data_IF_021426948920
#
_entry.id   IF_021426948920
#
_cell.length_a   1.000
_cell.length_b   1.000
_cell.length_c   1.000
_cell.angle_alpha   90.00
_cell.angle_beta   90.00
_cell.angle_gamma   90.00
#
_symmetry.space_group_name_H-M   'P 1'
#
loop_
_entity.id
_entity.type
_entity.pdbx_description
1 polymer ?
#
# COMPACT_ATOMS: atom_id res chain seq x y z
N UNK A 1 -12.08 7.92 18.46
CA UNK A 1 -11.10 8.25 19.57
C UNK A 1 -11.84 9.23 20.83
N UNK A 2 -12.45 10.52 19.78
CA UNK A 2 -13.74 11.99 20.65
C UNK A 2 -14.47 11.38 21.21
N UNK A 3 -14.98 10.37 21.27
CA UNK A 3 -16.65 9.96 22.07
C UNK A 3 -16.40 8.96 23.24
N UNK A 4 -15.54 8.53 23.27
CA UNK A 4 -14.90 8.15 24.49
C UNK A 4 -14.42 6.20 24.22
N UNK A 5 -15.47 5.95 23.00
CA UNK A 5 -15.23 4.51 22.48
C UNK A 5 -13.91 4.17 22.11
N UNK A 6 -13.14 3.58 23.03
CA UNK A 6 -12.17 3.27 23.17
C UNK A 6 -12.20 1.44 22.13
N UNK A 7 -13.50 0.87 22.08
CA UNK A 7 -13.44 -0.65 21.88
C UNK A 7 -14.00 -0.45 20.39
N UNK A 8 -14.69 0.51 19.76
CA UNK A 8 -14.88 0.98 18.35
C UNK A 8 -13.88 1.62 18.04
N UNK A 9 -12.82 2.40 18.87
CA UNK A 9 -11.79 2.80 17.88
C UNK A 9 -10.93 1.67 17.42
N UNK A 10 -10.85 1.00 18.40
CA UNK A 10 -9.52 0.26 18.22
C UNK A 10 -9.99 -1.19 17.20
N UNK A 11 -11.49 -1.27 17.21
CA UNK A 11 -11.58 -2.33 16.26
C UNK A 11 -11.63 -1.59 14.62
N UNK A 12 -12.22 -0.52 14.78
CA UNK A 12 -11.67 0.26 13.48
C UNK A 12 -10.83 0.40 12.62
N UNK A 13 -8.98 0.83 13.33
CA UNK A 13 -8.32 0.23 13.55
C UNK A 13 -7.81 -0.94 12.89
N UNK A 14 -7.80 -2.28 13.72
CA UNK A 14 -7.92 -3.32 12.95
C UNK A 14 -8.51 -3.49 12.02
N UNK A 15 -9.82 -3.71 11.39
CA UNK A 15 -10.02 -3.26 10.47
C UNK A 15 -9.40 -2.35 9.15
N UNK A 16 -9.01 -1.35 9.14
CA UNK A 16 -7.80 -0.73 8.35
C UNK A 16 -6.64 -1.28 8.73
N UNK A 17 -5.92 -1.87 9.01
CA UNK A 17 -4.50 -3.21 9.19
C UNK A 17 -4.82 -3.52 8.38
N UNK A 18 -6.25 -4.87 8.79
CA UNK A 18 -6.37 -6.19 7.87
C UNK A 18 -6.57 -5.82 6.04
N UNK A 19 -7.13 -4.35 6.14
CA UNK A 19 -7.67 -4.17 4.55
C UNK A 19 -5.64 -3.67 4.06
N UNK A 20 -5.05 -3.04 4.72
CA UNK A 20 -3.88 -2.57 4.08
C UNK A 20 -2.44 -3.85 4.33
N UNK A 21 -2.92 -4.55 5.20
CA UNK A 21 -2.38 -6.05 4.72
C UNK A 21 -2.84 -6.92 3.60
N UNK A 22 -4.19 -6.88 3.36
CA UNK A 22 -4.35 -7.84 2.26
C UNK A 22 -4.13 -7.33 0.76
N UNK A 23 -3.97 -5.36 0.49
CA UNK A 23 -3.82 -5.02 -0.08
C UNK A 23 -2.33 -5.72 -0.77
N UNK A 24 -1.47 -4.96 0.60
CA UNK A 24 -0.17 -5.47 0.11
C UNK A 24 -0.04 -7.07 -0.32
N UNK A 25 -0.71 -7.52 0.26
CA UNK A 25 -0.53 -9.12 -0.24
C UNK A 25 -0.89 -8.90 -1.74
N UNK A 26 -2.09 -8.29 -2.01
CA UNK A 26 -2.48 -8.27 -3.42
C UNK A 26 -1.28 -7.76 -4.34
N UNK A 27 -0.78 -6.59 -3.96
CA UNK A 27 0.23 -6.09 -4.50
C UNK A 27 1.78 -7.38 -4.66
N UNK A 28 2.07 -7.75 -4.01
CA UNK A 28 3.00 -8.90 -3.76
C UNK A 28 2.76 -10.00 -4.94
N UNK A 29 1.80 -10.41 -4.84
CA UNK A 29 1.13 -11.50 -5.88
C UNK A 29 1.15 -10.63 -7.44
N UNK A 30 0.49 -9.68 -7.44
CA UNK A 30 1.03 -9.13 -8.91
C UNK A 30 2.30 -9.17 -9.62
N UNK A 31 3.06 -8.35 -8.77
CA UNK A 31 4.34 -8.32 -8.70
C UNK A 31 5.09 -9.56 -9.22
N UNK A 32 4.68 -10.93 -8.84
CA UNK A 32 5.23 -12.43 -8.33
C UNK A 32 5.02 -12.53 -9.65
N UNK A 33 3.28 -12.29 -10.40
CA UNK A 33 2.87 -12.75 -11.24
C UNK A 33 3.54 -11.84 -13.11
N UNK A 34 3.75 -10.55 -12.60
CA UNK A 34 4.66 -10.34 -13.31
C UNK A 34 6.01 -10.24 -14.05
N UNK A 35 6.73 -10.46 -12.93
CA UNK A 35 7.84 -11.12 -13.53
C UNK A 35 8.03 -12.52 -13.73
N UNK A 36 7.32 -13.29 -12.95
CA UNK A 36 7.27 -14.80 -14.35
C UNK A 36 6.86 -14.24 -15.76
N UNK A 37 5.91 -13.64 -15.98
CA UNK A 37 5.85 -13.36 -17.45
C UNK A 37 6.84 -12.45 -18.28
N UNK A 38 8.03 -11.98 -17.41
CA UNK A 38 9.17 -11.24 -18.04
C UNK A 38 9.37 -10.25 -17.54
N UNK A 39 8.13 -9.44 -17.03
CA UNK A 39 8.36 -8.08 -16.35
C UNK A 39 9.34 -7.93 -15.58
N UNK A 40 10.40 -6.96 -15.88
CA UNK A 40 11.17 -6.29 -14.90
C UNK A 40 11.91 -5.27 -14.68
N UNK A 41 11.89 -4.70 -12.85
CA UNK A 41 12.62 -3.48 -13.11
C UNK A 41 14.27 -2.93 -13.71
N UNK A 42 15.14 -3.76 -13.56
CA UNK A 42 15.81 -3.50 -14.25
C UNK A 42 16.21 -5.03 -15.63
N UNK A 43 16.98 -4.51 -16.71
CA UNK A 43 17.68 -5.32 -17.65
C UNK A 43 16.62 -5.08 -19.07
N UNK A 44 17.09 -5.75 -19.50
CA UNK A 44 16.24 -6.14 -21.20
C UNK A 44 14.62 -7.12 -20.99
N UNK A 45 14.00 -6.80 -21.18
CA UNK A 45 12.64 -7.72 -21.98
C UNK A 45 12.46 -8.31 -22.87
N UNK A 46 13.55 -8.68 -23.28
CA UNK A 46 13.74 -8.73 -24.42
C UNK A 46 12.79 -10.48 -24.36
N UNK A 47 12.32 -10.83 -25.73
CA UNK A 47 11.58 -12.06 -25.71
C UNK A 47 10.63 -12.69 -24.49
N UNK A 48 10.45 -11.40 -23.65
CA UNK A 48 8.88 -11.68 -22.77
C UNK A 48 7.87 -11.66 -23.48
N UNK A 49 6.77 -12.67 -23.35
CA UNK A 49 5.32 -12.45 -23.40
C UNK A 49 4.53 -10.70 -23.59
N UNK A 50 5.40 -10.26 -22.59
CA UNK A 50 4.82 -8.82 -22.74
C UNK A 50 4.91 -7.81 -23.45
N UNK A 51 6.09 -8.03 -24.11
CA UNK A 51 6.28 -7.05 -25.87
C UNK A 51 5.66 -7.78 -26.84
N UNK A 52 4.75 -8.82 -26.79
CA UNK A 52 3.81 -9.26 -27.96
C UNK A 52 2.38 -8.44 -27.16
N UNK A 53 1.87 -8.66 -25.91
CA UNK A 53 1.52 -7.65 -25.56
C UNK A 53 1.52 -5.91 -25.86
N UNK A 54 2.42 -6.07 -26.83
CA UNK A 54 3.03 -4.28 -26.88
C UNK A 54 3.55 -3.34 -25.56
N UNK A 55 3.73 -4.27 -24.07
CA UNK A 55 4.63 -3.32 -23.17
C UNK A 55 6.01 -2.90 -23.47
N UNK A 56 6.30 -2.10 -22.61
CA UNK A 56 7.87 -0.76 -23.25
C UNK A 56 8.59 -1.40 -22.02
N UNK A 57 9.87 -1.53 -21.65
CA UNK A 57 10.80 -1.75 -20.52
C UNK A 57 10.01 -0.18 -19.78
N UNK A 58 10.14 0.89 -20.48
CA UNK A 58 10.08 2.13 -19.82
C UNK A 58 8.78 2.11 -18.77
N UNK A 59 7.43 1.49 -19.59
CA UNK A 59 6.32 0.94 -18.65
C UNK A 59 6.64 0.43 -17.50
N UNK A 60 7.56 -0.84 -17.99
CA UNK A 60 7.72 -1.56 -16.12
C UNK A 60 8.41 -1.15 -15.64
N UNK A 61 9.23 -0.70 -15.52
CA UNK A 61 10.46 0.27 -15.01
C UNK A 61 9.44 1.24 -14.52
N UNK A 62 8.75 2.00 -14.71
CA UNK A 62 7.81 3.76 -14.47
C UNK A 62 6.91 2.89 -13.25
N UNK A 63 6.56 1.31 -13.58
CA UNK A 63 5.63 0.65 -12.90
C UNK A 63 5.85 0.25 -11.58
N UNK A 64 6.54 -0.62 -11.59
CA UNK A 64 7.50 -0.85 -10.55
C UNK A 64 8.32 -0.12 -9.31
N UNK A 65 8.87 0.74 -10.36
CA UNK A 65 9.21 2.21 -8.91
C UNK A 65 8.02 3.20 -8.50
N UNK A 66 7.27 3.14 -8.95
CA UNK A 66 6.47 3.81 -8.36
C UNK A 66 5.09 3.28 -7.74
N UNK A 67 5.10 1.83 -8.04
CA UNK A 67 4.11 1.08 -7.33
C UNK A 67 4.83 0.31 -6.24
N UNK A 68 6.32 0.54 -5.97
CA UNK A 68 7.03 -0.22 -5.62
C UNK A 68 7.43 0.64 -3.90
N UNK A 69 7.37 2.15 -4.80
CA UNK A 69 7.58 3.62 -3.93
C UNK A 69 6.10 3.72 -3.10
N UNK A 70 5.14 3.59 -3.45
CA UNK A 70 4.16 4.03 -2.67
C UNK A 70 3.90 2.65 -1.60
N UNK A 71 4.40 1.47 -2.48
CA UNK A 71 3.83 0.10 -1.30
C UNK A 71 4.86 0.05 -0.18
N UNK A 72 6.07 0.90 0.04
CA UNK A 72 7.37 1.11 0.96
C UNK A 72 6.45 1.74 2.23
N UNK A 73 5.50 2.86 1.32
CA UNK A 73 5.00 3.83 1.83
C UNK A 73 3.41 3.11 3.06
N UNK A 74 3.03 2.47 2.01
CA UNK A 74 1.96 1.26 2.58
C UNK A 74 1.93 0.88 3.85
N UNK A 75 3.49 0.11 3.54
CA UNK A 75 4.28 -0.84 4.52
C UNK A 75 4.65 -0.41 6.04
N UNK A 76 4.95 1.40 5.59
CA UNK A 76 5.36 1.91 6.89
C UNK A 76 4.11 2.03 7.80
N UNK A 77 2.95 2.93 6.83
CA UNK A 77 1.45 3.28 7.26
C UNK A 77 0.56 2.21 8.61
N UNK A 78 1.56 0.82 7.72
CA UNK A 78 0.81 -0.59 8.23
C UNK A 78 1.61 0.00 9.78
N UNK A 79 2.61 -0.31 10.13
CA UNK A 79 3.77 0.17 10.86
C UNK A 79 3.22 1.01 12.10
N UNK A 80 2.87 1.61 11.57
CA UNK A 80 2.17 3.22 12.22
C UNK A 80 0.85 2.76 12.91
N UNK A 81 0.03 2.39 12.19
CA UNK A 81 -1.28 1.57 12.83
C UNK A 81 -1.15 0.55 13.60
N UNK A 82 0.01 -0.58 13.70
CA UNK A 82 -0.21 -1.52 14.57
C UNK A 82 0.49 -1.06 15.78
N UNK A 83 1.41 -0.15 15.89
CA UNK A 83 2.07 0.43 17.31
C UNK A 83 1.04 1.16 17.32
N UNK A 84 0.24 1.82 17.21
CA UNK A 84 -1.29 3.09 17.44
C UNK A 84 -2.27 2.23 17.83
N UNK A 85 -2.44 0.84 17.50
CA UNK A 85 -3.34 0.28 18.52
C UNK A 85 -3.19 -0.56 19.28
N UNK A 86 -1.83 -1.04 19.52
CA UNK A 86 -1.32 -1.55 20.13
C UNK A 86 -1.10 -0.45 21.81
N UNK A 87 -0.55 0.74 21.00
CA UNK A 87 -0.62 2.09 22.57
C UNK A 87 -1.91 2.11 22.98
N UNK A 88 -3.06 2.03 21.67
CA UNK A 88 -4.37 2.84 22.36
C UNK A 88 -4.92 1.38 23.09
N UNK A 89 -4.52 0.31 23.08
CA UNK A 89 -5.01 -0.75 23.69
C UNK A 89 -4.46 -0.78 25.13
N UNK A 90 -3.31 -0.35 25.05
CA UNK A 90 -2.91 -0.01 26.78
C UNK A 90 -2.90 1.35 27.13
N UNK A 91 -3.83 2.12 26.42
CA UNK A 91 -4.25 3.72 27.16
C UNK A 91 -3.19 4.12 27.33
N UNK A 92 -2.11 4.00 26.57
CA UNK A 92 -0.97 5.05 26.62
C UNK A 92 -0.67 6.16 25.20
N UNK A 93 -1.89 5.98 24.53
CA UNK A 93 -1.80 7.17 22.97
C UNK A 93 -2.43 8.37 23.29
N UNK A 94 -1.86 9.16 23.68
CA UNK A 94 -2.43 10.61 23.32
C UNK A 94 -3.96 10.71 22.27
N UNK A 95 -4.72 11.27 22.56
CA UNK A 95 -5.71 11.50 21.00
C UNK A 95 -5.13 11.92 19.67
N UNK A 96 -4.28 12.84 20.26
CA UNK A 96 -3.62 13.50 18.94
C UNK A 96 -3.36 12.35 17.87
N UNK A 97 -2.41 11.04 18.55
CA UNK A 97 -1.41 10.17 18.20
C UNK A 97 -2.57 9.27 17.04
N UNK A 98 -3.53 8.72 17.34
CA UNK A 98 -4.71 7.92 16.51
C UNK A 98 -4.91 9.20 15.34
N UNK A 99 -5.15 10.41 15.59
CA UNK A 99 -5.69 11.43 14.41
C UNK A 99 -4.28 11.44 13.33
N UNK A 100 -3.09 11.57 14.04
CA UNK A 100 -1.96 11.70 12.89
C UNK A 100 -1.59 10.40 12.03
N UNK A 101 -1.56 9.32 12.94
CA UNK A 101 -2.00 8.31 12.49
C UNK A 101 -2.82 8.00 11.25
N UNK A 102 -4.47 8.10 11.14
CA UNK A 102 -5.19 8.15 10.57
C UNK A 102 -5.27 9.56 9.22
N UNK A 103 -4.72 10.63 9.47
CA UNK A 103 -4.39 11.58 8.38
C UNK A 103 -3.57 10.73 7.44
N UNK A 104 -2.38 10.14 7.98
CA UNK A 104 -1.30 9.40 6.88
C UNK A 104 -1.46 8.17 6.45
N UNK A 105 -2.45 7.39 7.03
CA UNK A 105 -3.25 6.49 6.32
C UNK A 105 -3.47 6.61 5.03
N UNK A 106 -4.96 8.12 5.43
CA UNK A 106 -5.28 8.66 4.23
C UNK A 106 -4.55 9.46 3.05
N UNK A 107 -3.51 10.02 3.67
CA UNK A 107 -2.50 10.47 2.63
C UNK A 107 -1.78 9.37 1.57
N UNK A 108 -1.27 8.44 2.34
CA UNK A 108 -0.90 6.93 1.15
C UNK A 108 -2.36 6.55 0.65
N UNK A 109 -3.21 6.34 0.69
CA UNK A 109 -4.70 5.87 0.23
C UNK A 109 -4.93 6.70 -1.17
N UNK A 110 -5.05 8.15 -0.90
CA UNK A 110 -5.43 9.60 -1.52
C UNK A 110 -4.42 9.21 -3.11
N UNK A 111 -2.74 8.93 -2.62
CA UNK A 111 -2.01 8.52 -3.63
C UNK A 111 -2.08 7.87 -4.60
N UNK A 112 -2.54 6.39 -3.53
CA UNK A 112 -2.60 5.35 -4.63
C UNK A 112 -4.16 5.57 -5.57
N UNK A 113 -5.03 6.11 -5.47
CA UNK A 113 -6.15 6.54 -6.59
C UNK A 113 -5.75 6.91 -7.37
N UNK A 114 -4.08 7.70 -7.61
CA UNK A 114 -3.65 8.30 -8.75
C UNK A 114 -2.79 7.53 -9.11
N UNK A 115 -2.01 6.91 -8.35
CA UNK A 115 -1.47 5.57 -9.59
C UNK A 115 -1.93 4.20 -9.96
N UNK A 116 -3.64 4.11 -9.12
CA UNK A 116 -4.32 3.28 -9.51
C UNK A 116 -4.53 3.83 -11.25
N UNK A 117 -5.02 4.54 -11.21
CA UNK A 117 -5.70 5.59 -12.38
C UNK A 117 -4.84 5.38 -13.60
N UNK A 118 -4.11 5.72 -13.25
CA UNK A 118 -2.48 6.13 -13.92
C UNK A 118 -1.91 4.61 -14.57
N UNK A 119 -1.81 3.59 -14.19
CA UNK A 119 -1.03 2.29 -14.89
C UNK A 119 -2.92 1.51 -15.06
N UNK A 120 -4.05 1.16 -14.71
CA UNK A 120 -5.43 0.49 -14.75
C UNK A 120 -6.44 0.96 -15.44
N UNK A 121 -6.48 2.09 -15.39
CA UNK A 121 -7.69 2.71 -16.18
C UNK A 121 -7.09 3.33 -17.51
N UNK A 122 -6.31 4.03 -17.78
CA UNK A 122 -5.43 5.15 -18.75
C UNK A 122 -4.21 4.00 -19.46
#
# INVERSE_FOLDING_TARGET
ARLGDMKKALLNVCMTIAGGAAFLSCQAYEWTHLIREGARLTGPIAGSELIEKGVTPQFTQAFFLLTGFHGSHVLSGLVILIITAIRTSMGKTPSQGVEMAGLYWHFVDLVWVFIFTLFYLL
#
